data_IF_869735178392
#
_entry.id   IF_869735178392
#
_cell.length_a   1.000
_cell.length_b   1.000
_cell.length_c   1.000
_cell.angle_alpha   90.00
_cell.angle_beta   90.00
_cell.angle_gamma   90.00
#
_symmetry.space_group_name_H-M   'P 1'
#
loop_
_entity.id
_entity.type
_entity.pdbx_description
1 polymer ?
#
# COMPACT_ATOMS: atom_id res chain seq x y z
N UNK A 1 0.58 -8.56 -4.89
CA UNK A 1 2.25 -8.77 -4.42
C UNK A 1 2.53 -7.51 -5.26
N UNK A 2 3.77 -6.78 -5.04
CA UNK A 2 4.19 -5.46 -5.56
C UNK A 2 5.10 -6.11 -6.85
N UNK A 3 5.40 -5.02 -7.08
CA UNK A 3 6.62 -5.42 -8.20
C UNK A 3 8.10 -5.34 -8.02
N UNK A 4 8.26 -6.87 -8.09
CA UNK A 4 9.52 -6.96 -7.94
C UNK A 4 10.74 -6.22 -8.33
N UNK A 5 10.49 -6.35 -10.02
CA UNK A 5 11.57 -5.78 -10.64
C UNK A 5 10.77 -5.15 -11.82
N UNK A 6 11.27 -3.76 -11.85
CA UNK A 6 10.59 -2.68 -12.35
C UNK A 6 11.09 -3.22 -14.39
N UNK A 7 10.13 -3.20 -15.18
CA UNK A 7 10.12 -3.80 -16.09
C UNK A 7 11.35 -2.75 -17.10
N UNK A 8 11.02 -1.38 -16.97
CA UNK A 8 11.87 -0.29 -17.96
C UNK A 8 13.46 0.20 -17.14
N UNK A 9 13.38 -0.70 -16.10
CA UNK A 9 15.10 -0.63 -15.31
C UNK A 9 16.05 -1.36 -15.82
N UNK A 10 17.24 -1.01 -16.17
CA UNK A 10 18.27 -1.79 -16.38
C UNK A 10 18.87 -2.72 -15.52
N UNK A 11 19.34 -3.62 -15.80
CA UNK A 11 19.54 -5.14 -14.92
C UNK A 11 21.63 -3.98 -14.54
N UNK A 12 21.39 -4.17 -12.92
CA UNK A 12 23.03 -3.69 -12.90
C UNK A 12 23.00 -5.05 -11.81
N UNK A 13 24.55 -5.29 -12.03
CA UNK A 13 25.41 -6.14 -10.82
C UNK A 13 24.89 -7.47 -11.39
N UNK A 14 24.82 -8.47 -10.32
CA UNK A 14 24.41 -9.83 -10.23
C UNK A 14 23.08 -10.11 -9.46
N UNK A 15 22.00 -9.28 -9.51
CA UNK A 15 21.21 -9.42 -8.97
C UNK A 15 20.30 -10.43 -7.93
N UNK A 16 21.99 -10.39 -6.73
CA UNK A 16 21.49 -10.94 -5.51
C UNK A 16 22.19 -9.49 -4.50
N UNK A 17 21.36 -8.71 -4.06
CA UNK A 17 22.55 -7.78 -3.20
C UNK A 17 21.88 -7.32 -1.64
N UNK A 18 21.02 -9.04 -1.27
CA UNK A 18 20.54 -8.78 -0.06
C UNK A 18 19.73 -10.19 0.43
N UNK A 19 18.97 -9.84 1.29
CA UNK A 19 17.79 -11.31 1.45
C UNK A 19 17.22 -10.85 2.14
N UNK A 20 16.17 -11.89 3.22
CA UNK A 20 14.99 -11.68 3.64
C UNK A 20 14.56 -10.84 4.06
N UNK A 21 13.82 -10.15 4.24
CA UNK A 21 13.20 -8.85 5.13
C UNK A 21 12.66 -9.53 6.88
N UNK A 22 12.82 -9.04 7.36
CA UNK A 22 13.17 -9.13 9.05
C UNK A 22 11.31 -9.12 9.33
N UNK A 23 10.70 -7.95 8.98
CA UNK A 23 9.30 -8.00 9.60
C UNK A 23 8.00 -7.35 8.03
N UNK A 24 8.20 -8.66 7.09
CA UNK A 24 7.49 -8.25 6.31
C UNK A 24 5.59 -8.18 6.29
N UNK A 25 5.07 -8.16 7.51
CA UNK A 25 3.88 -7.64 7.64
C UNK A 25 3.64 -6.16 7.99
N UNK A 26 5.33 -5.49 8.12
CA UNK A 26 5.48 -3.90 8.74
C UNK A 26 4.97 -3.12 7.46
N UNK A 27 4.87 -1.73 7.62
CA UNK A 27 4.12 -0.73 6.20
C UNK A 27 5.66 -0.81 4.87
N UNK A 28 5.83 -0.76 4.11
CA UNK A 28 6.47 -0.86 3.18
C UNK A 28 7.37 0.78 2.98
N UNK A 29 8.37 0.75 2.63
CA UNK A 29 8.91 2.26 2.48
C UNK A 29 10.28 2.21 1.66
N UNK A 30 10.57 3.59 1.57
CA UNK A 30 11.40 3.85 0.60
C UNK A 30 12.73 4.76 0.91
N UNK A 31 13.91 4.52 0.53
CA UNK A 31 14.65 5.83 1.18
C UNK A 31 15.99 6.22 -0.05
N UNK A 32 15.72 7.86 -0.13
CA UNK A 32 16.32 8.38 -0.83
C UNK A 32 17.79 8.60 -0.56
N UNK A 33 18.76 8.53 -1.33
CA UNK A 33 19.91 8.45 -0.95
C UNK A 33 20.68 9.56 -2.25
N UNK A 34 21.65 10.35 -2.31
CA UNK A 34 22.58 11.11 -3.50
C UNK A 34 24.21 9.99 -3.06
N UNK A 35 24.44 9.64 -4.37
CA UNK A 35 26.13 9.28 -4.51
C UNK A 35 26.77 10.31 -4.71
N UNK A 36 26.43 11.72 -4.26
CA UNK A 36 27.51 12.13 -4.05
C UNK A 36 28.23 12.66 -5.38
N UNK A 37 28.01 12.51 -6.67
CA UNK A 37 28.61 12.13 -7.51
C UNK A 37 27.78 13.19 -8.72
N UNK A 38 28.82 13.10 -9.42
CA UNK A 38 27.84 14.08 -10.72
C UNK A 38 26.83 13.08 -11.65
N UNK A 39 26.23 13.33 -12.70
CA UNK A 39 25.77 12.58 -13.35
C UNK A 39 25.72 12.70 -14.87
N UNK A 40 24.64 11.90 -15.71
CA UNK A 40 24.83 11.96 -17.23
C UNK A 40 25.52 10.20 -17.17
N UNK A 41 25.10 10.03 -18.54
CA UNK A 41 25.47 8.20 -18.94
C UNK A 41 26.75 7.70 -18.19
N UNK A 42 27.85 8.84 -18.46
CA UNK A 42 29.27 8.00 -17.86
C UNK A 42 29.27 7.92 -16.17
N UNK A 43 28.86 9.01 -15.78
CA UNK A 43 28.49 9.04 -14.16
C UNK A 43 27.67 7.44 -14.04
N UNK A 44 26.29 7.56 -14.48
CA UNK A 44 25.97 6.57 -14.41
C UNK A 44 25.96 4.85 -14.49
N UNK A 45 27.34 4.97 -15.22
CA UNK A 45 28.27 3.20 -15.26
C UNK A 45 29.31 3.16 -14.60
N UNK A 46 29.98 4.65 -14.06
CA UNK A 46 31.52 3.93 -13.60
C UNK A 46 30.48 4.37 -11.87
N UNK A 47 29.70 4.89 -11.72
CA UNK A 47 28.87 4.85 -9.98
C UNK A 47 28.62 3.32 -9.87
N UNK A 48 27.38 2.80 -10.90
CA UNK A 48 27.25 1.61 -10.82
C UNK A 48 27.89 0.43 -10.65
N UNK A 49 28.84 0.52 -11.17
CA UNK A 49 30.10 -0.61 -11.11
C UNK A 49 30.98 -0.12 -10.11
N UNK A 50 30.81 1.42 -9.42
CA UNK A 50 31.65 1.62 -8.21
C UNK A 50 30.90 0.78 -6.83
N UNK A 51 29.52 0.84 -7.12
CA UNK A 51 28.78 0.49 -6.17
C UNK A 51 28.76 -1.36 -6.01
N UNK A 52 28.37 -1.47 -6.83
CA UNK A 52 28.72 -3.20 -6.93
C UNK A 52 29.81 -3.57 -6.44
N UNK A 53 31.47 -2.76 -6.77
CA UNK A 53 32.61 -3.65 -6.30
C UNK A 53 33.00 -3.11 -4.96
N UNK A 54 32.40 -2.45 -4.22
CA UNK A 54 32.66 -1.78 -2.75
C UNK A 54 31.24 -3.00 -2.21
N UNK A 55 30.37 -3.72 -3.09
CA UNK A 55 29.24 -4.38 -1.99
C UNK A 55 28.54 -3.54 -1.50
N UNK A 56 28.13 -2.29 -2.03
CA UNK A 56 27.47 -1.59 -1.28
C UNK A 56 25.94 -0.89 -2.41
N UNK A 57 25.04 -1.98 -3.23
CA UNK A 57 24.43 -1.45 -3.99
C UNK A 57 23.33 -1.20 -3.39
N UNK A 58 22.60 -0.20 -4.10
CA UNK A 58 20.95 0.21 -3.71
C UNK A 58 20.11 -1.01 -4.25
N UNK A 59 19.09 -0.73 -4.40
CA UNK A 59 18.13 -1.15 -5.02
C UNK A 59 17.98 -0.84 -6.77
N UNK A 60 17.96 0.46 -6.53
CA UNK A 60 18.04 1.23 -7.81
C UNK A 60 18.98 2.11 -7.55
N UNK A 61 19.73 2.58 -9.15
CA UNK A 61 20.53 3.86 -9.18
C UNK A 61 19.29 4.73 -9.96
N UNK A 62 19.55 5.99 -9.83
CA UNK A 62 18.64 6.89 -11.17
C UNK A 62 19.28 7.94 -11.41
N UNK A 63 19.34 8.36 -12.56
CA UNK A 63 20.15 9.46 -13.33
C UNK A 63 18.88 10.49 -13.68
N UNK A 64 18.94 11.82 -12.49
CA UNK A 64 17.71 12.58 -12.83
C UNK A 64 17.66 13.71 -14.04
N UNK A 65 19.02 13.57 -14.70
CA UNK A 65 19.30 14.30 -15.85
C UNK A 65 18.88 13.76 -16.53
N UNK A 66 18.42 12.38 -17.43
CA UNK A 66 18.79 11.53 -18.32
C UNK A 66 17.71 10.87 -18.33
N UNK A 67 17.11 10.82 -17.24
CA UNK A 67 15.71 9.77 -16.74
C UNK A 67 16.09 8.16 -16.72
N UNK A 68 17.66 7.82 -16.75
CA UNK A 68 18.11 7.10 -16.45
C UNK A 68 18.18 5.68 -15.27
N UNK A 69 17.30 4.72 -15.19
CA UNK A 69 16.88 4.10 -14.31
C UNK A 69 17.92 2.39 -14.65
N UNK A 70 18.67 1.84 -13.58
CA UNK A 70 18.75 0.90 -13.53
C UNK A 70 18.67 -0.75 -11.94
N UNK A 71 18.28 -1.21 -11.69
CA UNK A 71 17.88 -2.18 -10.39
C UNK A 71 19.52 -3.17 -10.38
N UNK A 72 19.40 -3.51 -9.36
CA UNK A 72 20.38 -4.17 -9.03
C UNK A 72 19.71 -5.37 -8.44
N UNK A 73 19.21 -5.43 -7.69
CA UNK A 73 18.41 -6.61 -7.00
C UNK A 73 17.10 -6.81 -6.66
N UNK A 74 16.19 -7.11 -6.13
CA UNK A 74 14.74 -7.70 -6.06
C UNK A 74 14.60 -6.70 -4.84
N UNK A 75 13.45 -5.88 -5.13
CA UNK A 75 12.65 -5.21 -4.21
C UNK A 75 12.34 -5.81 -3.04
N UNK A 76 11.68 -6.68 -3.28
CA UNK A 76 11.59 -7.53 -2.07
C UNK A 76 12.51 -7.99 -1.25
N UNK A 77 13.60 -7.79 -0.87
CA UNK A 77 14.69 -8.51 -0.39
C UNK A 77 15.20 -6.92 0.20
N UNK A 78 16.44 -7.32 0.70
CA UNK A 78 17.41 -6.07 1.51
C UNK A 78 18.44 -5.69 0.06
N UNK A 79 18.67 -4.42 0.18
CA UNK A 79 19.55 -3.89 -0.40
C UNK A 79 21.00 -3.54 1.04
N UNK A 80 22.13 -2.86 0.42
CA UNK A 80 23.23 -2.58 0.99
C UNK A 80 23.50 -1.27 1.58
N UNK A 81 22.93 -0.55 0.55
CA UNK A 81 23.40 1.32 0.86
C UNK A 81 23.04 1.93 2.29
N UNK A 82 22.00 1.49 3.57
CA UNK A 82 22.09 1.46 4.52
C UNK A 82 22.88 0.96 5.55
N UNK A 83 23.56 1.04 6.53
CA UNK A 83 24.25 0.96 7.73
C UNK A 83 23.01 0.33 8.48
N UNK A 84 23.32 -1.00 9.35
CA UNK A 84 22.58 -1.28 10.09
C UNK A 84 23.24 -0.69 11.47
N UNK A 85 22.18 -0.52 12.80
CA UNK A 85 22.37 0.19 13.76
C UNK A 85 23.09 -0.48 14.96
N UNK A 86 23.12 -2.20 14.51
CA UNK A 86 23.95 -3.06 15.80
C UNK A 86 22.18 -4.11 16.01
N UNK A 87 21.71 -3.04 16.46
CA UNK A 87 20.51 -3.63 17.03
C UNK A 87 19.41 -3.96 16.25
N UNK A 88 19.00 -3.08 15.10
CA UNK A 88 17.95 -3.30 14.28
C UNK A 88 18.88 -3.08 12.63
N UNK A 89 18.32 -4.38 12.22
CA UNK A 89 18.89 -4.13 10.34
C UNK A 89 17.36 -3.23 9.56
N UNK A 90 18.31 -2.27 10.00
CA UNK A 90 17.79 -1.03 9.03
C UNK A 90 16.87 -0.95 7.81
N UNK A 91 18.23 -1.96 6.86
CA UNK A 91 17.58 -2.39 5.87
C UNK A 91 16.85 -3.60 5.68
N UNK A 92 16.33 -3.84 6.31
CA UNK A 92 15.02 -5.05 6.22
C UNK A 92 14.44 -4.65 7.24
N UNK A 93 13.92 -3.79 7.78
CA UNK A 93 12.72 -3.06 8.48
C UNK A 93 11.86 -3.14 7.47
N UNK A 94 10.55 -3.44 7.53
CA UNK A 94 8.85 -3.41 6.77
C UNK A 94 9.02 -4.16 5.37
N UNK A 95 7.63 -4.58 5.13
CA UNK A 95 7.36 -5.22 3.82
C UNK A 95 8.38 -5.05 3.11
N UNK A 96 8.94 -3.99 2.67
CA UNK A 96 10.38 -3.79 1.93
C UNK A 96 10.67 -2.33 2.04
N UNK A 97 11.75 -2.51 1.84
CA UNK A 97 13.09 -0.92 2.52
C UNK A 97 13.63 -0.57 1.33
N UNK A 98 13.27 0.21 0.05
CA UNK A 98 13.76 0.59 -1.17
C UNK A 98 14.95 1.34 -0.93
N UNK A 99 15.66 1.20 -1.64
CA UNK A 99 16.99 1.91 -1.33
C UNK A 99 17.17 2.79 -2.91
N UNK A 100 17.06 3.64 -3.40
CA UNK A 100 17.42 4.60 -4.39
C UNK A 100 18.36 5.81 -3.92
N UNK A 101 19.59 5.44 -4.79
CA UNK A 101 20.98 5.99 -5.34
C UNK A 101 20.12 7.11 -6.61
N UNK A 102 20.20 8.03 -6.01
CA UNK A 102 20.34 9.21 -7.27
C UNK A 102 21.59 9.54 -7.50
N UNK A 103 21.81 10.04 -8.85
CA UNK A 103 23.55 10.62 -8.91
C UNK A 103 23.31 12.19 -8.97
N UNK A 104 23.61 12.44 -7.85
CA UNK A 104 23.33 13.82 -7.61
C UNK A 104 24.33 14.00 -6.08
N UNK A 105 24.08 15.24 -5.94
CA UNK A 105 24.43 15.97 -4.48
C UNK A 105 23.50 16.38 -3.31
N UNK A 106 24.17 16.16 -1.94
CA UNK A 106 22.66 16.54 -0.84
C UNK A 106 23.24 17.77 -0.80
N UNK A 107 23.88 18.43 -1.00
CA UNK A 107 24.37 20.09 -1.32
C UNK A 107 23.62 20.87 -2.41
N UNK A 108 23.12 20.27 -3.72
CA UNK A 108 22.51 20.41 -4.88
C UNK A 108 21.25 19.39 -4.91
N UNK A 109 20.27 19.42 -3.95
CA UNK A 109 18.64 18.96 -4.24
C UNK A 109 18.76 18.35 -5.98
N UNK A 110 17.94 17.35 -6.52
CA UNK A 110 18.42 17.13 -7.40
C UNK A 110 16.84 17.26 -8.39
N UNK A 111 15.71 17.68 -7.51
CA UNK A 111 14.63 18.14 -7.44
C UNK A 111 14.64 20.01 -8.37
N UNK A 112 15.49 20.36 -8.38
CA UNK A 112 16.09 21.66 -8.67
C UNK A 112 16.37 21.56 -9.84
N UNK A 113 16.87 20.51 -10.54
CA UNK A 113 17.00 20.64 -11.92
C UNK A 113 17.32 19.08 -12.72
N UNK A 114 16.28 18.55 -12.53
CA UNK A 114 16.04 17.23 -12.97
C UNK A 114 15.04 17.01 -14.16
N UNK A 115 14.56 16.20 -14.86
CA UNK A 115 13.79 15.49 -15.57
C UNK A 115 13.45 14.74 -15.69
N UNK A 116 12.41 14.64 -15.30
CA UNK A 116 11.51 13.54 -15.57
C UNK A 116 10.87 12.82 -15.73
N UNK A 117 11.00 11.54 -16.39
CA UNK A 117 10.61 11.15 -17.52
C UNK A 117 9.51 9.69 -16.67
N UNK A 118 9.40 9.21 -18.28
CA UNK A 118 8.71 7.55 -17.73
C UNK A 118 8.97 6.76 -17.00
N UNK A 119 10.64 6.61 -17.13
CA UNK A 119 11.59 5.87 -16.01
C UNK A 119 11.45 6.18 -14.48
N UNK A 120 11.52 7.29 -14.27
CA UNK A 120 10.92 7.45 -12.83
C UNK A 120 9.38 7.29 -12.95
N UNK A 121 8.86 7.58 -13.68
CA UNK A 121 7.11 7.36 -13.31
C UNK A 121 6.86 5.62 -13.40
N UNK A 122 7.91 4.99 -13.88
CA UNK A 122 8.22 3.84 -13.64
C UNK A 122 8.33 3.20 -12.14
N UNK A 123 9.58 3.86 -11.54
CA UNK A 123 10.03 3.64 -10.28
C UNK A 123 9.09 3.71 -9.39
N UNK A 124 8.15 4.88 -9.07
CA UNK A 124 7.16 5.44 -8.32
C UNK A 124 5.93 4.82 -8.70
N UNK A 125 5.53 4.05 -9.46
CA UNK A 125 4.74 2.87 -9.60
C UNK A 125 4.76 1.57 -8.89
N UNK A 126 6.39 1.13 -9.23
CA UNK A 126 7.09 0.28 -8.24
C UNK A 126 6.94 0.08 -7.08
N UNK A 127 7.31 1.74 -6.32
CA UNK A 127 7.05 1.85 -4.89
C UNK A 127 6.00 1.60 -4.60
N UNK A 128 5.11 2.31 -5.01
CA UNK A 128 3.54 2.71 -4.92
C UNK A 128 2.94 0.86 -5.05
N UNK A 129 3.31 0.13 -5.65
CA UNK A 129 2.92 -1.40 -5.59
C UNK A 129 2.79 -2.00 -4.90
N UNK A 130 3.72 -1.30 -3.50
CA UNK A 130 4.33 -2.21 -1.87
C UNK A 130 3.62 -1.44 -1.46
N UNK A 131 2.03 -0.97 -1.40
CA UNK A 131 1.24 -0.10 -0.48
C UNK A 131 2.30 1.10 0.57
N UNK A 132 3.38 1.68 -0.55
CA UNK A 132 4.34 3.04 -0.01
C UNK A 132 3.48 4.01 -0.22
N UNK A 133 3.25 4.44 0.99
CA UNK A 133 2.26 5.72 0.87
C UNK A 133 3.46 7.47 0.78
N UNK A 134 2.58 8.07 -0.10
CA UNK A 134 3.30 9.41 -0.78
C UNK A 134 3.69 10.05 0.22
N UNK A 135 4.25 10.05 1.54
CA UNK A 135 4.47 10.69 2.54
C UNK A 135 5.55 10.41 3.09
N UNK A 136 6.29 11.95 4.03
CA UNK A 136 7.80 11.72 4.45
C UNK A 136 7.29 12.00 5.96
N UNK A 137 7.05 10.42 6.86
CA UNK A 137 6.64 10.34 7.89
C UNK A 137 7.61 10.95 8.68
N UNK A 138 8.70 10.85 8.72
CA UNK A 138 9.92 11.56 9.52
C UNK A 138 10.06 13.35 9.88
N UNK A 139 9.48 13.77 8.61
CA UNK A 139 9.19 15.10 8.69
C UNK A 139 10.52 15.41 7.81
N UNK A 140 11.05 16.47 8.05
CA UNK A 140 12.67 17.06 7.71
C UNK A 140 13.45 16.03 7.13
N UNK A 141 13.95 16.91 6.18
CA UNK A 141 15.22 16.46 5.39
C UNK A 141 16.32 17.06 5.88
N UNK A 142 17.80 16.83 6.03
CA UNK A 142 18.67 17.59 6.55
C UNK A 142 18.85 18.63 5.55
N UNK A 143 19.22 19.85 5.66
CA UNK A 143 19.54 21.14 4.91
C UNK A 143 21.32 21.05 4.68
N UNK A 144 22.20 20.45 5.66
CA UNK A 144 23.52 20.55 5.34
C UNK A 144 24.11 19.48 6.45
N UNK A 145 25.25 19.06 6.36
CA UNK A 145 25.81 18.09 7.01
C UNK A 145 25.63 18.37 8.79
N UNK A 146 25.53 17.73 9.67
CA UNK A 146 25.30 17.81 10.58
C UNK A 146 23.75 18.12 11.20
N UNK A 147 23.14 18.73 10.24
CA UNK A 147 21.16 19.43 10.52
C UNK A 147 20.90 17.96 11.68
N UNK A 148 20.39 18.38 12.73
CA UNK A 148 19.53 18.07 13.54
C UNK A 148 18.53 17.73 12.70
N UNK A 149 17.55 16.29 12.57
CA UNK A 149 16.56 15.81 12.06
C UNK A 149 16.22 14.37 12.93
N UNK A 150 14.68 13.57 12.33
CA UNK A 150 14.14 12.31 13.16
C UNK A 150 14.89 11.67 12.63
N UNK A 151 15.01 10.69 13.50
CA UNK A 151 15.51 9.55 13.43
C UNK A 151 14.99 8.70 14.24
N UNK A 152 13.74 9.15 14.49
CA UNK A 152 13.15 8.05 15.71
C UNK A 152 12.88 6.40 14.91
N UNK A 153 12.99 5.66 15.69
CA UNK A 153 13.61 4.34 15.64
C UNK A 153 11.25 3.72 15.50
N UNK A 154 10.78 4.27 16.49
CA UNK A 154 8.93 3.73 16.15
C UNK A 154 8.41 4.21 14.88
N UNK A 155 9.06 5.44 14.65
CA UNK A 155 8.28 5.92 13.14
C UNK A 155 8.93 5.03 12.13
N UNK A 156 10.45 4.72 11.91
CA UNK A 156 11.09 3.95 10.80
C UNK A 156 10.24 2.37 10.84
N UNK A 157 10.23 1.66 12.46
CA UNK A 157 9.27 0.50 12.38
C UNK A 157 7.91 0.62 12.24
N UNK A 158 7.40 1.78 12.17
CA UNK A 158 5.88 1.40 12.21
C UNK A 158 5.30 2.42 11.13
N UNK A 159 5.58 3.03 10.28
CA UNK A 159 5.18 4.37 9.57
C UNK A 159 5.66 3.82 8.11
N UNK A 160 5.00 3.56 7.22
CA UNK A 160 5.83 3.40 5.88
C UNK A 160 5.53 5.05 5.49
N UNK A 161 6.27 5.06 4.20
CA UNK A 161 6.54 6.21 3.35
C UNK A 161 8.14 6.17 3.03
N UNK A 162 8.12 7.46 1.87
CA UNK A 162 9.67 8.04 1.65
C UNK A 162 10.14 8.23 3.02
N UNK A 163 11.25 8.28 3.02
CA UNK A 163 12.89 8.94 3.84
C UNK A 163 13.81 9.61 3.02
N UNK A 164 14.24 10.27 3.82
CA UNK A 164 15.86 10.55 3.37
C UNK A 164 16.73 9.60 4.11
N UNK A 165 17.97 9.11 3.44
CA UNK A 165 19.02 8.35 4.32
C UNK A 165 19.41 9.17 6.26
N UNK A 166 18.65 10.54 5.53
CA UNK A 166 19.45 11.55 6.91
C UNK A 166 18.53 10.89 8.13
N UNK A 167 17.28 10.34 7.62
CA UNK A 167 16.32 10.06 8.93
C UNK A 167 16.24 8.75 9.10
N UNK A 168 17.05 7.35 8.42
CA UNK A 168 17.72 6.34 8.81
C UNK A 168 18.12 6.26 10.39
N UNK A 169 17.13 5.60 11.28
CA UNK A 169 18.09 5.31 12.45
C UNK A 169 19.18 4.35 12.49
N UNK A 170 20.56 5.18 13.08
CA UNK A 170 22.02 4.54 13.42
C UNK A 170 22.55 5.20 12.11
N UNK A 171 22.36 6.00 11.12
CA UNK A 171 22.83 6.35 9.93
C UNK A 171 23.23 7.95 10.30
N UNK A 172 24.40 8.26 10.12
CA UNK A 172 24.52 9.73 10.34
C UNK A 172 24.56 10.69 8.63
N UNK A 173 24.21 10.05 7.70
CA UNK A 173 24.22 10.80 6.84
C UNK A 173 23.42 11.87 6.91
N UNK A 174 23.66 12.72 5.57
CA UNK A 174 22.52 13.97 4.93
C UNK A 174 21.67 14.07 4.09
N UNK A 175 22.26 12.69 3.36
CA UNK A 175 21.39 12.89 1.96
C UNK A 175 20.01 12.77 2.44
N UNK A 176 19.34 12.84 0.88
CA UNK A 176 19.48 13.54 -0.14
C UNK A 176 19.28 15.06 -0.02
N UNK A 177 19.59 15.69 0.96
CA UNK A 177 19.61 17.09 0.83
C UNK A 177 17.77 17.54 1.07
N UNK A 178 18.01 18.65 0.65
CA UNK A 178 16.18 19.30 0.86
C UNK A 178 16.07 19.17 -0.16
N UNK A 179 15.21 17.92 -1.15
CA UNK A 179 14.40 17.26 -2.05
C UNK A 179 13.04 18.12 -2.11
N UNK A 180 12.60 18.48 -3.27
CA UNK A 180 11.43 19.23 -2.92
C UNK A 180 10.06 17.67 -3.18
N UNK A 181 9.81 17.63 -1.64
CA UNK A 181 8.95 16.31 -2.05
C UNK A 181 7.44 16.84 -2.21
N UNK A 182 7.18 17.83 -2.78
CA UNK A 182 5.76 17.84 -3.76
C UNK A 182 6.20 18.08 -5.55
N UNK A 183 7.22 18.29 -5.65
CA UNK A 183 7.88 17.63 -7.14
C UNK A 183 8.17 16.11 -7.46
N UNK A 184 8.34 16.02 -6.35
CA UNK A 184 8.72 14.38 -6.16
C UNK A 184 7.93 13.63 -6.57
N UNK A 185 6.09 14.03 -5.98
CA UNK A 185 4.95 13.19 -6.01
C UNK A 185 4.51 13.78 -7.33
N UNK A 186 4.75 14.75 -7.59
CA UNK A 186 3.99 15.38 -8.44
C UNK A 186 4.50 15.43 -9.84
N UNK A 187 5.72 14.96 -10.10
CA UNK A 187 6.53 13.88 -11.54
C UNK A 187 6.12 12.85 -11.36
N UNK A 188 5.36 11.87 -10.58
CA UNK A 188 4.57 10.89 -10.96
C UNK A 188 3.29 11.08 -10.14
N UNK A 189 2.43 11.22 -11.01
CA UNK A 189 0.81 11.77 -10.37
C UNK A 189 0.75 10.21 -10.41
N UNK A 190 -0.16 9.98 -9.14
CA UNK A 190 -0.55 8.35 -9.09
C UNK A 190 -1.80 8.77 -10.13
N UNK A 191 -1.65 7.59 -10.92
CA UNK A 191 -2.93 7.41 -11.55
C UNK A 191 -4.19 7.94 -10.90
N UNK A 192 -4.90 9.07 -11.84
CA UNK A 192 -6.07 9.21 -11.31
C UNK A 192 -7.31 8.02 -11.74
N UNK A 193 -7.29 7.50 -10.23
CA UNK A 193 -8.61 6.63 -10.73
C UNK A 193 -9.43 7.29 -11.99
N UNK A 194 -9.64 6.64 -13.14
CA UNK A 194 -10.08 6.53 -14.38
C UNK A 194 -11.58 7.65 -14.30
N UNK A 195 -11.45 8.89 -14.82
CA UNK A 195 -12.73 9.62 -14.70
C UNK A 195 -13.67 9.34 -15.62
N UNK A 196 -14.06 8.16 -15.68
CA UNK A 196 -14.85 7.79 -15.85
C UNK A 196 -15.77 8.36 -14.99
N UNK A 197 -17.24 9.16 -15.48
CA UNK A 197 -18.38 9.53 -14.56
C UNK A 197 -18.46 8.47 -13.84
N UNK A 198 -18.28 8.35 -12.27
CA UNK A 198 -19.11 7.18 -11.65
C UNK A 198 -20.17 6.83 -12.36
N UNK A 199 -19.49 5.31 -13.24
CA UNK A 199 -20.64 4.45 -13.42
C UNK A 199 -21.06 4.23 -11.51
N UNK A 200 -22.27 4.65 -11.46
CA UNK A 200 -22.60 3.92 -9.94
C UNK A 200 -21.95 2.50 -10.22
N UNK A 201 -20.90 2.12 -8.76
CA UNK A 201 -20.64 1.26 -8.56
C UNK A 201 -21.91 0.33 -8.05
N UNK A 202 -22.30 -0.54 -9.08
CA UNK A 202 -23.45 -1.68 -8.41
C UNK A 202 -22.74 -2.11 -6.86
N UNK A 203 -23.43 -1.78 -5.27
CA UNK A 203 -23.01 -1.78 -4.20
C UNK A 203 -22.57 -3.83 -4.28
N UNK A 204 -21.68 -4.04 -3.91
CA UNK A 204 -21.10 -5.45 -3.68
C UNK A 204 -22.12 -6.12 -3.00
N UNK A 205 -22.63 -5.39 -2.07
CA UNK A 205 -24.00 -6.00 -0.88
C UNK A 205 -25.45 -5.09 -1.08
N UNK A 206 -26.19 -5.73 -0.83
CA UNK A 206 -27.44 -4.86 -0.46
C UNK A 206 -27.84 -4.13 0.28
N UNK A 207 -27.50 -2.69 0.08
CA UNK A 207 -27.99 -1.51 0.72
C UNK A 207 -29.50 -2.10 1.53
N UNK A 208 -29.17 -1.89 2.93
CA UNK A 208 -30.60 -1.79 3.82
C UNK A 208 -31.85 -1.37 3.52
N UNK A 209 -32.69 -2.04 3.12
CA UNK A 209 -34.24 -1.48 2.96
C UNK A 209 -34.95 -0.81 3.85
N UNK A 210 -34.48 -0.99 5.12
CA UNK A 210 -35.29 -0.19 5.96
C UNK A 210 -36.14 -1.71 6.72
N UNK A 211 -36.49 -0.98 7.80
CA UNK A 211 -36.89 -2.32 8.77
C UNK A 211 -38.74 -2.77 8.39
N UNK A 212 -39.75 -1.93 7.20
CA UNK A 212 -40.88 -1.87 6.72
C UNK A 212 -41.11 -2.34 5.67
N UNK A 213 -39.45 -2.92 5.05
CA UNK A 213 -39.34 -3.41 3.56
C UNK A 213 -39.88 -5.32 3.77
N UNK A 214 -39.75 -5.29 5.62
CA UNK A 214 -39.49 -7.10 5.82
C UNK A 214 -40.91 -7.44 6.17
N UNK A 215 -41.78 -7.67 5.36
CA UNK A 215 -43.42 -7.46 5.32
C UNK A 215 -43.50 -9.38 4.77
N UNK A 216 -44.10 -10.24 5.99
CA UNK A 216 -44.24 -11.95 5.74
C UNK A 216 -45.05 -11.49 4.40
N UNK A 217 -44.54 -12.87 3.64
CA UNK A 217 -45.30 -12.77 2.42
C UNK A 217 -44.57 -12.38 1.35
N UNK A 218 -44.11 -11.05 1.33
CA UNK A 218 -42.95 -10.64 0.31
C UNK A 218 -42.62 -11.47 -0.73
N UNK A 219 -42.47 -11.61 -2.05
CA UNK A 219 -42.34 -12.28 -2.80
C UNK A 219 -40.74 -10.93 -3.44
N UNK A 220 -39.63 -11.49 -3.14
CA UNK A 220 -38.56 -10.68 -4.18
C UNK A 220 -37.44 -11.75 -4.19
N UNK A 221 -36.81 -11.21 -5.30
CA UNK A 221 -35.14 -11.94 -5.06
C UNK A 221 -34.44 -11.48 -3.93
N UNK A 222 -34.25 -10.32 -3.36
CA UNK A 222 -33.67 -9.97 -2.04
C UNK A 222 -33.63 -10.67 -1.09
N UNK A 223 -35.17 -11.87 -0.78
CA UNK A 223 -35.61 -12.65 0.17
C UNK A 223 -34.46 -13.90 -0.32
N UNK A 224 -34.60 -14.43 -1.58
CA UNK A 224 -33.70 -15.49 -1.61
C UNK A 224 -32.30 -15.37 -1.33
N UNK A 225 -31.79 -13.81 -1.63
CA UNK A 225 -30.33 -14.07 -1.25
C UNK A 225 -30.24 -13.72 0.07
N UNK A 226 -30.95 -13.01 0.85
CA UNK A 226 -30.61 -13.44 1.90
C UNK A 226 -30.87 -14.70 2.86
N UNK A 227 -31.76 -15.57 2.46
CA UNK A 227 -31.83 -16.90 2.74
C UNK A 227 -30.35 -17.60 2.20
N UNK A 228 -30.11 -17.44 1.65
CA UNK A 228 -28.65 -17.83 1.01
C UNK A 228 -27.71 -17.32 1.82
N UNK A 229 -27.56 -16.16 2.21
CA UNK A 229 -26.70 -15.59 3.10
C UNK A 229 -26.89 -16.35 4.62
N UNK A 230 -28.21 -16.54 5.27
CA UNK A 230 -28.40 -16.78 6.26
C UNK A 230 -27.82 -18.42 6.81
N UNK A 231 -28.38 -19.66 5.44
CA UNK A 231 -27.79 -20.94 5.46
C UNK A 231 -25.81 -20.54 5.42
N UNK A 232 -25.64 -19.71 4.77
CA UNK A 232 -24.08 -20.00 4.56
C UNK A 232 -23.30 -19.52 6.03
N UNK A 233 -23.65 -18.16 6.46
CA UNK A 233 -23.27 -18.06 8.17
C UNK A 233 -24.08 -19.16 9.13
N UNK A 234 -24.12 -20.24 9.05
CA UNK A 234 -24.80 -21.12 10.03
C UNK A 234 -26.32 -20.56 10.94
N UNK A 235 -26.81 -19.61 10.42
CA UNK A 235 -27.77 -19.68 10.70
C UNK A 235 -29.65 -20.00 10.11
N UNK A 236 -29.15 -21.78 9.58
CA UNK A 236 -30.25 -22.42 8.86
C UNK A 236 -31.91 -22.70 9.66
N UNK A 237 -32.85 -22.01 10.05
CA UNK A 237 -34.04 -22.02 10.79
C UNK A 237 -34.78 -22.75 9.30
N UNK A 238 -34.68 -23.13 8.57
CA UNK A 238 -35.85 -22.97 7.51
C UNK A 238 -36.07 -24.97 7.13
N UNK A 239 -37.53 -24.96 7.03
CA UNK A 239 -37.74 -26.42 7.20
C UNK A 239 -37.97 -26.85 5.72
N UNK A 240 -37.70 -25.91 5.05
CA UNK A 240 -37.77 -26.21 3.53
C UNK A 240 -37.36 -25.23 2.00
N UNK A 241 -36.54 -25.30 1.20
CA UNK A 241 -35.72 -24.23 0.65
C UNK A 241 -37.17 -23.74 -0.95
N UNK A 242 -38.83 -24.31 -0.46
CA UNK A 242 -39.25 -23.84 -1.24
C UNK A 242 -40.13 -22.56 -0.90
N UNK A 243 -39.75 -21.72 -1.46
CA UNK A 243 -40.64 -20.48 -1.96
C UNK A 243 -39.36 -20.03 -0.95
N UNK A 244 -38.31 -19.68 -1.18
CA UNK A 244 -37.08 -19.53 -0.59
C UNK A 244 -37.18 -17.42 -1.02
N UNK A 245 -38.40 -17.61 -2.02
CA UNK A 245 -38.01 -15.72 -2.42
C UNK A 245 -39.24 -15.32 -1.41
N UNK A 246 -39.98 -15.79 -0.76
CA UNK A 246 -40.77 -15.04 -0.07
C UNK A 246 -40.56 -15.66 1.22
N UNK A 247 -40.87 -13.83 2.03
CA UNK A 247 -40.73 -13.87 3.25
C UNK A 247 -41.83 -15.09 4.44
N UNK A 248 -41.16 -15.63 5.23
CA UNK A 248 -42.00 -16.54 6.35
C UNK A 248 -41.45 -16.68 7.60
N UNK A 249 -42.00 -17.73 8.43
CA UNK A 249 -41.50 -17.80 9.50
C UNK A 249 -39.85 -18.37 9.68
N UNK A 250 -39.61 -19.03 8.58
CA UNK A 250 -38.13 -19.74 8.31
C UNK A 250 -37.12 -18.41 8.57
N UNK A 251 -37.41 -17.42 7.51
CA UNK A 251 -36.95 -16.22 7.84
C UNK A 251 -36.74 -15.43 9.22
N UNK A 252 -37.66 -15.27 9.23
CA UNK A 252 -37.43 -14.59 10.84
C UNK A 252 -36.55 -15.42 11.68
N UNK A 253 -36.93 -16.53 11.60
CA UNK A 253 -36.35 -17.82 13.02
C UNK A 253 -34.72 -17.09 12.59
N UNK A 254 -34.13 -17.81 11.37
CA UNK A 254 -33.01 -17.79 10.86
C UNK A 254 -32.65 -16.43 11.26
N UNK A 255 -33.11 -14.69 10.71
CA UNK A 255 -32.14 -13.81 11.13
C UNK A 255 -32.58 -13.61 12.42
N UNK A 256 -33.56 -14.05 13.09
CA UNK A 256 -33.02 -13.61 14.54
C UNK A 256 -31.80 -14.68 15.47
N UNK A 257 -32.01 -15.78 14.42
CA UNK A 257 -30.52 -16.85 14.92
C UNK A 257 -29.47 -16.07 14.42
N UNK A 258 -28.92 -14.95 13.33
CA UNK A 258 -28.25 -14.07 13.10
C UNK A 258 -27.89 -13.28 13.80
N UNK A 259 -29.49 -12.53 14.43
CA UNK A 259 -28.77 -11.19 15.50
C UNK A 259 -28.14 -11.61 16.53
N UNK A 260 -28.71 -13.04 17.24
CA UNK A 260 -28.33 -13.19 18.25
C UNK A 260 -26.95 -13.88 17.89
N UNK A 261 -26.30 -14.59 17.18
CA UNK A 261 -24.71 -14.59 16.53
C UNK A 261 -23.71 -13.45 16.46
N UNK A 262 -24.51 -12.40 15.97
CA UNK A 262 -23.78 -10.91 16.29
C UNK A 262 -24.00 -10.48 17.65
N UNK A 263 -24.42 -11.11 18.60
CA UNK A 263 -24.16 -10.28 20.35
C UNK A 263 -25.71 -9.68 20.38
N UNK A 264 -26.44 -9.79 19.88
CA UNK A 264 -27.54 -9.06 20.33
C UNK A 264 -28.35 -9.91 21.54
N UNK A 265 -29.13 -9.85 21.97
CA UNK A 265 -30.44 -10.08 22.94
C UNK A 265 -31.75 -9.51 23.24
N UNK A 266 -32.79 -10.34 23.64
CA UNK A 266 -33.77 -9.81 23.87
C UNK A 266 -34.71 -9.53 22.73
N UNK A 267 -35.26 -7.93 22.91
CA UNK A 267 -35.76 -7.38 21.88
C UNK A 267 -34.96 -6.83 20.47
N UNK A 268 -33.82 -6.75 20.73
CA UNK A 268 -32.76 -6.37 19.98
C UNK A 268 -32.29 -7.76 18.84
N UNK A 269 -32.72 -8.90 19.37
CA UNK A 269 -32.74 -10.05 18.66
C UNK A 269 -33.98 -11.04 18.22
N UNK A 270 -34.59 -9.49 17.76
CA UNK A 270 -36.05 -10.38 16.98
C UNK A 270 -36.55 -9.41 15.56
N UNK A 271 -37.51 -10.33 14.96
CA UNK A 271 -37.89 -9.33 13.62
C UNK A 271 -38.42 -8.01 14.08
N UNK A 272 -38.11 -7.35 12.81
CA UNK A 272 -37.24 -7.73 11.56
C UNK A 272 -35.92 -7.40 11.92
N UNK A 273 -35.28 -7.57 10.52
CA UNK A 273 -33.85 -7.06 9.95
C UNK A 273 -33.65 -5.44 10.70
N UNK A 274 -32.23 -5.42 11.17
CA UNK A 274 -31.84 -4.22 11.64
C UNK A 274 -30.88 -3.81 11.08
N UNK A 275 -30.42 -2.53 10.65
CA UNK A 275 -29.50 -2.06 9.72
C UNK A 275 -27.81 -2.86 10.03
N UNK A 276 -27.76 -2.56 11.34
CA UNK A 276 -26.37 -3.03 11.53
C UNK A 276 -25.93 -4.57 11.16
N UNK A 277 -26.76 -5.11 11.80
CA UNK A 277 -27.08 -6.70 11.59
C UNK A 277 -27.32 -7.53 10.03
N UNK A 278 -28.06 -6.52 9.35
CA UNK A 278 -27.79 -6.15 7.33
C UNK A 278 -26.43 -6.41 7.27
N UNK A 279 -26.08 -5.36 7.48
CA UNK A 279 -24.17 -4.40 7.32
C UNK A 279 -23.74 -5.78 7.00
N UNK A 280 -23.45 -5.96 8.60
CA UNK A 280 -22.82 -7.72 8.75
C UNK A 280 -23.09 -9.13 7.64
N UNK A 281 -24.57 -8.89 7.32
CA UNK A 281 -24.82 -10.52 7.06
C UNK A 281 -24.24 -10.19 5.50
N UNK A 282 -23.82 -8.99 4.89
CA UNK A 282 -23.20 -8.97 3.77
C UNK A 282 -24.16 -9.53 2.43
N UNK A 283 -25.29 -9.59 2.82
CA UNK A 283 -26.26 -9.95 1.27
C UNK A 283 -25.95 -9.52 0.00
N UNK A 284 -25.67 -10.39 -1.23
CA UNK A 284 -25.48 -9.89 -2.57
C UNK A 284 -26.13 -8.88 -2.75
N UNK A 285 -25.53 -8.21 -3.84
CA UNK A 285 -26.39 -6.91 -4.37
C UNK A 285 -27.44 -7.56 -5.92
N UNK A 286 -28.62 -7.32 -5.79
CA UNK A 286 -29.74 -8.23 -6.42
C UNK A 286 -30.20 -6.60 -7.46
N UNK A 287 -29.74 -5.54 -7.08
CA UNK A 287 -30.77 -4.38 -7.80
C UNK A 287 -31.03 -3.22 -6.45
N UNK A 288 -32.07 -2.41 -7.43
CA UNK A 288 -32.50 -1.46 -6.61
C UNK A 288 -33.80 -2.08 -5.86
N UNK A 289 -34.01 -2.01 -4.91
CA UNK A 289 -34.98 -2.05 -3.96
C UNK A 289 -36.14 -0.84 -3.74
N UNK A 290 -37.00 -0.96 -3.91
CA UNK A 290 -38.28 0.15 -3.63
C UNK A 290 -39.05 -0.40 -2.65
#
# INVERSE_FOLDING_TARGET
MGEIWIKEAERLGGGKIGGDMDSPSSPGRVVWHTTESGHGDVSFKNVGDYLTRIGAEPHILYDPTTDRLGQYGPLNQSARALRNDGLTRTNRTGRVCIQVEVLARASKPFTGYWKPGPNFKALMRAIRSWDVPDVFPAGALAGSYGATVSRNRTTWATKGGHYGHCNAPGNDHWDPGQIDKAALFAAAPKPSAPTTPPVPSTPKCQPFPGPDWFVKGRKHKLVAAMHDRLVAVGCNRYASSRDKDVIGSGDEASYEAWQRKCGFTGSAASWPPGKTTWDLLKVPYVGPVK
#
